data_IF_651963078677
#
_entry.id   IF_651963078677
#
_cell.length_a   1.000
_cell.length_b   1.000
_cell.length_c   1.000
_cell.angle_alpha   90.00
_cell.angle_beta   90.00
_cell.angle_gamma   90.00
#
_symmetry.space_group_name_H-M   'P 1'
#
loop_
_entity.id
_entity.type
_entity.pdbx_description
1 polymer ?
#
# COMPACT_ATOMS: atom_id res chain seq x y z
N UNK A 1 19.09 -17.65 -0.11
CA UNK A 1 18.26 -18.69 -0.27
C UNK A 1 16.72 -18.51 0.51
N UNK A 2 16.53 -17.35 0.79
CA UNK A 2 15.14 -17.01 1.52
C UNK A 2 14.00 -17.00 0.51
N UNK A 3 14.44 -17.07 -0.92
CA UNK A 3 13.67 -16.57 -1.83
C UNK A 3 13.41 -17.74 -2.66
N UNK A 4 12.63 -18.56 -3.31
CA UNK A 4 12.50 -19.67 -4.14
C UNK A 4 11.82 -19.54 -5.61
N UNK A 5 12.27 -17.96 -6.08
CA UNK A 5 11.94 -17.68 -6.92
C UNK A 5 13.15 -18.03 -8.23
N UNK A 6 12.96 -17.64 -9.18
CA UNK A 6 13.37 -18.46 -10.72
C UNK A 6 14.21 -16.66 -11.25
N UNK A 7 13.25 -15.53 -10.98
CA UNK A 7 13.20 -14.14 -11.72
C UNK A 7 13.26 -13.65 -11.01
N UNK A 8 14.56 -12.46 -10.29
CA UNK A 8 14.72 -11.31 -9.85
C UNK A 8 14.60 -10.39 -10.15
N UNK A 9 14.57 -10.59 -11.48
CA UNK A 9 14.51 -9.15 -12.18
C UNK A 9 13.68 -7.51 -12.05
N UNK A 10 12.43 -7.50 -10.98
CA UNK A 10 12.26 -6.84 -10.36
C UNK A 10 12.68 -6.06 -9.15
N UNK A 11 13.10 -7.15 -8.29
CA UNK A 11 14.35 -6.83 -7.26
C UNK A 11 15.19 -6.28 -8.27
N UNK A 12 16.14 -6.90 -9.31
CA UNK A 12 17.20 -6.69 -9.59
C UNK A 12 17.05 -4.85 -9.52
N UNK A 13 15.78 -4.32 -10.61
CA UNK A 13 15.77 -3.51 -11.01
C UNK A 13 15.14 -1.97 -10.04
N UNK A 14 14.73 -2.42 -9.15
CA UNK A 14 14.58 -2.02 -7.67
C UNK A 14 15.77 -1.28 -6.75
N UNK A 15 16.67 -2.43 -6.95
CA UNK A 15 17.82 -2.16 -6.55
C UNK A 15 18.76 -1.21 -7.66
N UNK A 16 18.81 -1.21 -8.71
CA UNK A 16 19.72 -0.68 -9.49
C UNK A 16 19.33 0.94 -9.51
N UNK A 17 17.64 1.51 -9.63
CA UNK A 17 17.19 2.55 -9.50
C UNK A 17 17.46 2.73 -8.04
N UNK A 18 17.51 2.11 -6.84
CA UNK A 18 17.98 2.54 -5.42
C UNK A 18 19.54 3.04 -5.59
N UNK A 19 20.12 2.53 -6.29
CA UNK A 19 21.74 3.01 -6.50
C UNK A 19 21.55 4.07 -7.13
N UNK A 20 20.83 4.54 -8.15
CA UNK A 20 21.12 5.72 -9.01
C UNK A 20 20.63 6.49 -8.14
N UNK A 21 19.45 6.43 -6.86
CA UNK A 21 18.94 7.43 -6.44
C UNK A 21 20.30 7.86 -5.44
N UNK A 22 20.91 7.02 -4.60
CA UNK A 22 21.80 7.41 -4.00
C UNK A 22 22.78 7.84 -4.26
N UNK A 23 23.48 7.60 -5.69
CA UNK A 23 24.02 8.26 -5.80
C UNK A 23 24.05 9.85 -6.18
N UNK A 24 22.46 10.19 -6.96
CA UNK A 24 22.44 11.60 -7.15
C UNK A 24 22.08 12.40 -5.30
N UNK A 25 21.70 11.19 -4.10
CA UNK A 25 21.56 12.19 -2.80
C UNK A 25 23.34 12.90 -2.56
N UNK A 26 24.18 11.47 -2.55
CA UNK A 26 25.38 11.74 -2.22
C UNK A 26 25.96 13.34 -2.62
N UNK A 27 25.45 13.75 -3.79
CA UNK A 27 26.30 14.83 -4.41
C UNK A 27 25.08 16.06 -3.63
N UNK A 28 24.17 16.17 -3.14
CA UNK A 28 23.46 17.19 -2.48
C UNK A 28 22.81 16.92 -1.44
N UNK A 29 23.37 15.94 -0.24
CA UNK A 29 23.71 15.50 1.12
C UNK A 29 24.32 14.21 1.54
N UNK A 30 25.17 14.39 2.30
CA UNK A 30 25.23 12.98 2.26
C UNK A 30 24.57 12.47 3.77
N UNK A 31 23.85 13.13 4.35
CA UNK A 31 22.89 12.39 5.54
C UNK A 31 21.29 12.08 4.87
N UNK A 32 21.30 12.56 3.77
CA UNK A 32 20.05 12.15 2.91
C UNK A 32 20.29 10.65 1.85
N UNK A 33 21.70 10.34 1.72
CA UNK A 33 21.77 9.50 0.98
C UNK A 33 22.01 8.03 2.43
N UNK A 34 22.77 8.54 3.53
CA UNK A 34 22.49 7.63 4.39
C UNK A 34 21.04 7.16 4.80
N UNK A 35 20.32 8.27 5.17
CA UNK A 35 18.95 8.14 5.34
C UNK A 35 18.39 6.93 4.48
N UNK A 36 19.07 7.18 3.02
CA UNK A 36 17.98 6.38 2.14
C UNK A 36 18.58 5.32 2.00
N UNK A 37 19.57 4.83 2.21
CA UNK A 37 20.34 3.42 2.09
C UNK A 37 19.63 2.81 3.38
N UNK A 38 19.89 3.51 4.52
CA UNK A 38 19.09 2.68 6.09
C UNK A 38 17.41 2.23 5.72
N UNK A 39 16.94 3.48 5.05
CA UNK A 39 15.34 3.29 4.49
C UNK A 39 15.54 2.12 3.40
N UNK A 40 16.22 1.59 2.45
CA UNK A 40 16.12 0.31 1.48
C UNK A 40 16.94 -0.76 2.35
N UNK A 41 17.58 -0.55 2.67
CA UNK A 41 17.62 -1.78 4.02
C UNK A 41 16.15 -2.57 4.66
N UNK A 42 15.98 -1.54 5.29
CA UNK A 42 14.60 -1.62 6.29
C UNK A 42 13.92 -2.40 5.27
N UNK A 43 13.08 -1.43 3.80
CA UNK A 43 12.91 -2.37 3.43
C UNK A 43 12.92 -3.49 2.64
N UNK A 44 13.91 -3.72 2.49
CA UNK A 44 14.62 -4.98 1.57
C UNK A 44 14.43 -6.10 3.04
N UNK A 45 14.04 -6.24 4.43
CA UNK A 45 14.08 -6.71 5.27
C UNK A 45 12.36 -6.84 5.74
N UNK A 46 11.64 -6.19 5.33
CA UNK A 46 10.26 -6.00 5.41
C UNK A 46 9.73 -6.70 4.29
N UNK A 47 10.28 -6.63 2.77
CA UNK A 47 10.39 -7.28 1.78
C UNK A 47 10.36 -8.98 2.16
N UNK A 48 11.36 -8.88 2.43
CA UNK A 48 11.81 -10.69 3.08
C UNK A 48 10.67 -11.18 3.83
N UNK A 49 10.14 -10.58 4.85
CA UNK A 49 9.44 -11.02 6.03
C UNK A 49 7.97 -11.38 5.75
N UNK A 50 8.14 -10.19 4.38
CA UNK A 50 6.02 -10.29 3.70
C UNK A 50 6.15 -11.97 2.65
N UNK A 51 7.12 -11.99 2.20
CA UNK A 51 7.39 -13.18 1.28
C UNK A 51 6.84 -14.15 1.77
N UNK A 52 8.33 -14.20 3.33
CA UNK A 52 7.32 -15.31 4.28
C UNK A 52 6.30 -15.68 4.51
N UNK A 53 5.65 -14.51 5.04
CA UNK A 53 4.08 -14.39 5.19
C UNK A 53 3.22 -14.63 4.32
N UNK A 54 3.27 -14.33 3.22
CA UNK A 54 2.49 -15.62 2.15
C UNK A 54 2.89 -16.61 1.97
N UNK A 55 3.83 -17.27 1.80
CA UNK A 55 3.86 -18.49 1.75
C UNK A 55 3.06 -19.68 2.73
N UNK A 56 2.48 -19.02 3.61
CA UNK A 56 1.71 -19.86 4.45
C UNK A 56 0.07 -19.18 4.39
N UNK A 57 -1.22 -19.94 3.88
CA UNK A 57 -2.16 -19.72 3.63
C UNK A 57 -3.09 -19.31 4.92
N UNK A 58 -2.64 -20.22 6.03
CA UNK A 58 -3.58 -19.87 7.60
C UNK A 58 -3.30 -19.02 7.89
N UNK A 59 -1.77 -18.28 7.82
CA UNK A 59 -0.78 -17.42 8.23
C UNK A 59 -1.93 -15.97 7.82
N UNK A 60 -1.57 -15.66 6.23
CA UNK A 60 -2.31 -14.95 5.58
C UNK A 60 -3.73 -14.59 6.15
N UNK A 61 -4.84 -15.49 6.24
CA UNK A 61 -5.62 -15.76 7.01
C UNK A 61 -6.04 -15.02 8.31
N UNK A 62 -5.17 -15.22 9.10
CA UNK A 62 -5.18 -14.47 10.33
C UNK A 62 -5.11 -13.46 10.67
N UNK A 63 -3.94 -12.94 9.60
CA UNK A 63 -3.38 -11.66 10.02
C UNK A 63 -4.64 -10.26 9.57
N UNK A 64 -5.25 -10.93 8.36
CA UNK A 64 -6.19 -10.15 7.05
C UNK A 64 -6.80 -9.16 7.43
N UNK A 65 -7.75 -9.71 9.11
CA UNK A 65 -8.00 -8.64 9.74
C UNK A 65 -7.31 -7.80 10.82
N UNK A 66 -6.48 -8.09 11.41
CA UNK A 66 -5.36 -7.16 12.07
C UNK A 66 -4.98 -6.29 11.35
N UNK A 67 -4.10 -6.83 9.88
CA UNK A 67 -4.12 -5.79 8.75
C UNK A 67 -4.69 -5.08 8.36
N UNK A 68 -6.38 -5.26 8.13
CA UNK A 68 -7.32 -4.79 7.74
C UNK A 68 -7.27 -2.86 8.85
N UNK A 69 -7.51 -3.79 10.33
CA UNK A 69 -8.09 -2.68 11.25
C UNK A 69 -6.37 -1.54 11.17
N UNK A 70 -5.14 -2.23 11.15
CA UNK A 70 -4.11 -1.18 11.21
C UNK A 70 -3.90 -0.40 10.27
N UNK A 71 -4.38 -0.67 8.67
CA UNK A 71 -4.19 0.16 7.66
C UNK A 71 -5.63 1.39 8.23
N UNK A 72 -6.47 1.44 8.14
CA UNK A 72 -7.30 1.68 8.46
C UNK A 72 -7.10 2.69 9.85
N UNK A 73 -6.49 2.53 10.78
CA UNK A 73 -5.70 2.79 12.52
C UNK A 73 -4.93 4.40 11.51
N UNK A 74 -3.58 3.43 10.86
CA UNK A 74 -2.62 4.43 10.23
C UNK A 74 -3.51 5.55 9.55
N UNK A 75 -4.21 5.23 8.87
CA UNK A 75 -4.86 6.28 8.19
C UNK A 75 -5.70 7.55 8.79
N UNK A 76 -6.32 6.71 10.16
CA UNK A 76 -7.07 7.61 10.94
C UNK A 76 -6.24 8.49 11.80
N UNK A 77 -5.36 7.85 12.49
CA UNK A 77 -4.05 8.66 12.67
C UNK A 77 -3.28 9.71 12.39
N UNK A 78 -3.30 9.36 10.87
CA UNK A 78 -3.01 10.82 9.99
C UNK A 78 -3.81 11.58 9.90
N UNK A 79 -5.29 11.32 9.42
CA UNK A 79 -6.41 12.65 9.68
C UNK A 79 -6.06 13.42 11.22
N UNK A 80 -5.71 13.10 12.33
CA UNK A 80 -5.85 13.71 13.48
C UNK A 80 -4.39 14.34 13.65
N UNK A 81 -3.44 13.79 13.74
CA UNK A 81 -1.79 14.34 13.84
C UNK A 81 -0.84 14.84 12.51
N UNK A 82 -1.79 14.48 11.28
CA UNK A 82 -1.16 14.62 9.80
C UNK A 82 -1.02 16.47 9.58
N UNK A 83 0.02 16.56 9.79
CA UNK A 83 0.04 18.13 8.97
C UNK A 83 0.28 18.68 7.42
N UNK A 84 -0.63 19.67 7.30
CA UNK A 84 -0.93 20.14 5.32
C UNK A 84 0.05 20.29 5.18
N UNK A 85 0.06 19.54 3.96
CA UNK A 85 1.66 19.78 3.35
C UNK A 85 1.25 19.23 1.01
N UNK A 86 1.61 20.66 0.58
CA UNK A 86 1.00 20.91 -0.54
C UNK A 86 -0.22 20.09 -0.73
N UNK A 87 -1.46 20.98 0.41
CA UNK A 87 -2.76 20.49 0.15
C UNK A 87 -3.39 19.37 0.78
N UNK A 88 -2.20 18.45 1.11
CA UNK A 88 -2.58 17.15 1.55
C UNK A 88 -2.37 16.98 3.01
N UNK A 89 -3.02 16.15 3.79
CA UNK A 89 -2.57 16.47 5.62
C UNK A 89 -2.26 15.03 5.48
N UNK A 90 -1.42 14.67 4.75
CA UNK A 90 -0.75 13.30 4.72
C UNK A 90 1.02 12.92 5.55
N UNK A 91 1.52 13.96 6.09
CA UNK A 91 2.61 14.00 6.82
C UNK A 91 2.55 13.81 8.71
N UNK A 92 3.37 12.72 8.78
CA UNK A 92 3.50 13.44 10.17
C UNK A 92 5.29 13.14 10.54
N UNK A 93 5.33 14.19 11.15
CA UNK A 93 6.85 15.12 11.74
C UNK A 93 6.55 14.49 13.73
N UNK A 94 7.89 13.95 13.43
CA UNK A 94 8.37 13.36 14.93
C UNK A 94 9.95 14.05 14.91
N UNK A 95 9.79 15.31 15.35
CA UNK A 95 11.39 15.93 15.14
C UNK A 95 12.16 15.85 14.03
N UNK A 96 12.84 15.11 13.55
CA UNK A 96 13.58 15.75 12.73
C UNK A 96 13.53 14.61 11.94
N UNK A 97 12.66 13.02 11.92
CA UNK A 97 12.09 12.38 10.98
C UNK A 97 10.40 12.72 10.75
N UNK A 98 10.25 12.52 9.45
CA UNK A 98 9.10 13.10 8.53
C UNK A 98 8.56 11.15 8.14
N UNK A 99 7.43 11.28 8.13
CA UNK A 99 6.80 10.10 7.85
C UNK A 99 5.31 10.22 7.25
N UNK A 100 4.91 9.15 6.42
CA UNK A 100 3.63 9.08 5.69
C UNK A 100 3.00 8.25 5.41
N UNK A 101 1.84 7.89 6.72
CA UNK A 101 1.65 6.36 7.12
C UNK A 101 0.88 5.94 6.22
N UNK A 102 0.62 6.45 4.93
CA UNK A 102 -0.46 6.01 3.93
C UNK A 102 1.13 4.93 3.05
N UNK A 103 2.00 5.24 3.04
CA UNK A 103 2.70 4.37 2.27
C UNK A 103 2.97 3.05 3.07
N UNK A 104 2.87 3.01 4.02
CA UNK A 104 2.76 1.98 4.85
C UNK A 104 1.23 1.09 4.50
N UNK A 105 0.12 1.91 4.21
CA UNK A 105 -1.34 1.65 4.25
C UNK A 105 -1.66 0.71 2.74
N UNK A 106 -0.59 1.56 1.77
CA UNK A 106 -0.54 0.76 0.34
C UNK A 106 0.19 0.13 0.25
N UNK A 107 0.65 -0.97 1.10
CA UNK A 107 1.59 -2.13 1.39
C UNK A 107 0.59 -3.17 1.70
N UNK A 108 0.14 -2.83 2.81
CA UNK A 108 -1.08 -3.28 3.26
C UNK A 108 -2.48 -3.87 2.60
N UNK A 109 -2.93 -2.82 1.98
CA UNK A 109 -3.87 -2.78 0.81
C UNK A 109 -3.74 -3.48 0.24
N UNK A 110 -2.04 -3.68 -0.65
CA UNK A 110 -2.15 -4.72 -1.52
C UNK A 110 -1.20 -6.10 -1.24
N UNK A 111 -1.20 -6.29 -0.01
CA UNK A 111 -1.59 -7.62 0.92
C UNK A 111 -3.14 -8.24 0.84
N UNK A 112 -3.57 -7.23 1.26
CA UNK A 112 -5.15 -7.39 1.83
C UNK A 112 -5.62 -7.98 0.39
N UNK A 113 -5.59 -7.05 -0.98
CA UNK A 113 -5.82 -7.62 -2.12
C UNK A 113 -5.49 -8.83 -2.58
N UNK A 114 -4.26 -8.86 -2.81
CA UNK A 114 -3.46 -10.12 -3.31
C UNK A 114 -4.19 -11.22 -2.15
N UNK A 115 -4.08 -11.21 -0.54
CA UNK A 115 -4.90 -12.42 0.01
C UNK A 115 -6.52 -12.59 -0.27
N UNK A 116 -6.65 -11.66 -0.82
CA UNK A 116 -8.68 -11.98 -1.27
C UNK A 116 -8.91 -12.71 -2.55
N UNK A 117 -7.68 -12.83 -3.24
CA UNK A 117 -7.81 -13.48 -4.39
C UNK A 117 -8.14 -14.52 -4.34
N UNK A 118 -8.18 -15.81 -3.21
CA UNK A 118 -7.85 -17.03 -3.39
C UNK A 118 -8.58 -17.01 -2.13
N UNK A 119 -9.07 -15.92 -1.37
CA UNK A 119 -10.57 -16.23 -0.20
C UNK A 119 -11.68 -16.08 -0.72
N UNK A 120 -11.93 -14.83 -1.60
CA UNK A 120 -12.57 -14.33 -1.87
C UNK A 120 -14.11 -15.40 -2.56
N UNK A 121 -13.96 -16.58 -2.21
CA UNK A 121 -14.86 -17.22 -2.72
C UNK A 121 -16.35 -17.39 -2.12
N UNK A 122 -16.08 -16.76 -0.85
CA UNK A 122 -17.39 -16.11 0.00
C UNK A 122 -17.65 -14.76 -0.30
N UNK A 123 -19.08 -14.80 -0.35
CA UNK A 123 -19.87 -13.26 -0.30
C UNK A 123 -19.33 -12.77 0.54
N UNK A 124 -18.95 -12.85 1.81
CA UNK A 124 -18.65 -12.00 2.86
C UNK A 124 -17.12 -11.40 3.06
N UNK A 125 -16.62 -12.49 1.92
CA UNK A 125 -14.80 -12.25 2.64
C UNK A 125 -15.03 -10.78 1.21
N UNK A 126 -15.89 -10.84 0.34
CA UNK A 126 -16.05 -9.92 -1.04
C UNK A 126 -16.31 -8.57 -0.52
N UNK A 127 -17.75 -8.89 0.73
CA UNK A 127 -18.22 -7.53 0.74
C UNK A 127 -17.30 -6.74 2.17
N UNK A 128 -16.10 -7.54 2.71
CA UNK A 128 -15.24 -6.93 3.25
C UNK A 128 -14.43 -6.33 2.72
N UNK A 129 -13.77 -6.86 1.89
CA UNK A 129 -12.69 -6.34 1.26
C UNK A 129 -13.75 -4.91 0.61
N UNK A 130 -14.73 -4.38 0.01
CA UNK A 130 -14.98 -3.63 -0.66
C UNK A 130 -15.15 -2.11 0.23
N UNK A 131 -15.59 -2.55 1.51
CA UNK A 131 -16.04 -1.95 2.59
C UNK A 131 -14.79 -1.46 3.28
N UNK A 132 -13.53 -2.00 3.47
CA UNK A 132 -12.12 -1.85 3.50
C UNK A 132 -11.71 -0.70 2.79
N UNK A 133 -11.79 -1.16 1.22
CA UNK A 133 -11.00 -0.34 0.04
C UNK A 133 -11.88 0.90 0.28
N UNK A 134 -13.23 0.93 -0.05
CA UNK A 134 -14.16 2.37 0.49
C UNK A 134 -13.84 3.36 1.42
N UNK A 135 -13.51 2.56 3.14
CA UNK A 135 -13.48 3.46 3.84
C UNK A 135 -11.98 3.84 3.50
N UNK A 136 -10.73 2.91 3.28
CA UNK A 136 -9.37 3.64 2.93
C UNK A 136 -9.53 4.92 1.82
N UNK A 137 -10.27 4.62 0.91
CA UNK A 137 -10.26 5.48 -0.33
C UNK A 137 -10.75 6.96 0.27
N UNK A 138 -12.36 6.77 1.36
CA UNK A 138 -12.87 7.77 1.85
C UNK A 138 -12.01 8.33 2.60
N UNK A 139 -11.55 7.73 3.67
CA UNK A 139 -10.03 8.73 4.70
C UNK A 139 -9.14 9.45 3.63
N UNK A 140 -8.31 8.63 2.54
CA UNK A 140 -8.03 9.81 1.92
C UNK A 140 -8.12 10.81 1.26
N UNK A 141 -9.64 10.44 1.12
CA UNK A 141 -10.23 12.03 0.16
C UNK A 141 -10.61 13.04 0.92
N UNK A 142 -10.89 13.02 2.38
CA UNK A 142 -10.96 13.33 3.22
C UNK A 142 -9.46 13.77 3.57
N UNK A 143 -8.24 13.49 3.76
CA UNK A 143 -7.10 14.11 3.94
C UNK A 143 -6.74 15.10 3.13
N UNK A 144 -7.60 14.87 1.48
CA UNK A 144 -7.08 15.99 0.60
C UNK A 144 -6.25 14.63 -0.27
N UNK A 145 -5.70 14.10 0.08
CA UNK A 145 -4.82 13.32 -0.75
C UNK A 145 -5.28 11.69 -1.77
N UNK A 146 -5.89 13.13 -2.98
CA UNK A 146 -6.46 12.03 -4.17
C UNK A 146 -5.74 11.36 -4.75
N UNK A 147 -4.14 11.67 -5.00
CA UNK A 147 -3.55 11.41 -5.54
C UNK A 147 -2.99 9.22 -5.02
N UNK A 148 -2.89 9.42 -3.79
CA UNK A 148 -2.61 8.04 -3.17
C UNK A 148 -4.01 7.53 -3.02
N UNK A 149 -5.23 8.15 -2.60
CA UNK A 149 -6.98 7.46 -3.23
C UNK A 149 -7.18 6.87 -4.33
N UNK A 150 -6.61 7.78 -5.32
CA UNK A 150 -6.88 7.14 -6.86
C UNK A 150 -5.64 5.72 -6.76
N UNK A 151 -4.38 5.72 -6.56
CA UNK A 151 -3.97 4.30 -6.38
C UNK A 151 -4.72 3.25 -5.89
N UNK A 152 -5.17 3.60 -4.49
CA UNK A 152 -6.50 2.79 -3.34
C UNK A 152 -6.98 2.30 -4.82
N UNK A 153 -7.89 3.22 -5.16
CA UNK A 153 -9.16 3.07 -6.03
C UNK A 153 -9.16 1.83 -7.34
N UNK A 154 -7.76 2.20 -8.48
CA UNK A 154 -7.15 1.53 -9.05
C UNK A 154 -6.72 -0.16 -9.03
N UNK A 155 -6.00 0.31 -7.67
CA UNK A 155 -5.33 -0.92 -7.18
C UNK A 155 -7.12 -2.12 -7.02
N UNK A 156 -7.90 -1.45 -5.82
CA UNK A 156 -8.72 -2.43 -5.90
C UNK A 156 -9.87 -2.56 -6.97
N UNK A 157 -10.03 -1.89 -8.50
CA UNK A 157 -10.22 -1.88 -9.39
C UNK A 157 -9.81 -3.44 -10.54
N UNK A 158 -8.32 -2.88 -9.78
CA UNK A 158 -7.89 -4.11 -10.94
C UNK A 158 -7.95 -5.77 -9.95
N UNK A 159 -7.80 -5.45 -9.05
CA UNK A 159 -8.30 -6.53 -8.01
C UNK A 159 -9.55 -7.28 -8.06
N UNK A 160 -10.36 -6.62 -7.81
CA UNK A 160 -12.06 -7.30 -8.66
C UNK A 160 -11.87 -7.49 -9.85
N UNK A 161 -11.44 -7.03 -10.63
CA UNK A 161 -11.71 -7.47 -12.35
C UNK A 161 -10.73 -9.19 -12.58
N UNK A 162 -9.36 -8.78 -11.65
CA UNK A 162 -8.45 -10.74 -11.75
C UNK A 162 -9.51 -11.57 -11.33
N UNK A 163 -10.46 -11.02 -10.66
CA UNK A 163 -11.61 -11.94 -9.63
C UNK A 163 -12.69 -12.08 -10.40
N UNK A 164 -12.94 -11.17 -11.04
CA UNK A 164 -14.65 -11.55 -11.55
C UNK A 164 -14.87 -11.61 -12.82
N UNK A 165 -13.51 -11.45 -13.50
CA UNK A 165 -13.44 -11.39 -15.00
C UNK A 165 -14.73 -10.94 -15.81
N UNK A 166 -15.17 -10.17 -15.05
CA UNK A 166 -16.40 -9.06 -15.70
C UNK A 166 -15.88 -7.52 -15.92
N UNK A 167 -15.96 -7.10 -17.16
CA UNK A 167 -16.02 -5.81 -17.01
C UNK A 167 -17.23 -4.72 -16.54
N UNK A 168 -18.27 -5.67 -16.51
CA UNK A 168 -19.36 -4.75 -15.63
C UNK A 168 -19.32 -3.79 -14.71
N UNK A 169 -18.63 -5.02 -13.85
CA UNK A 169 -18.09 -4.62 -12.32
C UNK A 169 -16.86 -3.54 -12.59
N UNK A 170 -16.34 -3.01 -13.24
CA UNK A 170 -15.26 -2.07 -13.31
C UNK A 170 -16.01 -0.77 -14.07
N UNK A 171 -17.08 -0.78 -14.77
CA UNK A 171 -18.26 0.35 -15.50
C UNK A 171 -18.48 0.47 -14.18
N UNK A 172 -19.24 -0.21 -13.09
CA UNK A 172 -20.44 0.44 -12.36
C UNK A 172 -19.35 1.07 -11.52
N UNK A 173 -18.37 0.66 -11.03
CA UNK A 173 -17.38 1.16 -9.33
C UNK A 173 -16.74 2.46 -10.24
N UNK A 174 -16.59 2.77 -11.75
CA UNK A 174 -15.72 3.84 -12.11
C UNK A 174 -16.77 5.32 -11.92
N UNK A 175 -18.14 4.12 -12.38
CA UNK A 175 -19.50 5.44 -12.80
C UNK A 175 -19.93 5.96 -11.04
N UNK A 176 -19.70 4.56 -10.38
CA UNK A 176 -20.05 5.40 -8.77
C UNK A 176 -18.68 6.09 -8.49
N UNK A 177 -17.74 5.86 -8.79
CA UNK A 177 -16.32 7.09 -8.36
C UNK A 177 -17.04 8.12 -8.95
N UNK A 178 -17.57 8.53 -10.04
CA UNK A 178 -17.74 9.62 -10.93
C UNK A 178 -18.69 9.92 -10.31
N UNK A 179 -20.08 9.24 -9.84
CA UNK A 179 -21.01 10.09 -9.17
C UNK A 179 -21.21 10.20 -7.92
N UNK A 180 -20.17 10.02 -7.80
CA UNK A 180 -19.85 10.06 -6.04
C UNK A 180 -18.82 10.84 -5.63
N UNK A 181 -18.09 12.19 -6.32
CA UNK A 181 -17.58 13.40 -6.55
C UNK A 181 -18.19 14.41 -6.86
#
# INVERSE_FOLDING_TARGET
>A
FVIRRVNFELESLALFLTGIGVMMLIRQSERSAYVQLVAAAIGMIFFCIIIKLIEDPDKVNKLRLPAMICAVGLLGVTIVFGKITNGAANWIYIGSFSFQPSELAKIIFIFIGASSLDVLMTKKNLLEYIIFSAVCVGLLALMGDFGTALIFFVTFLLTAFMRSGDFKTIILAVAAAIFGV
#
